data_IF_918484326769
#
_entry.id   IF_918484326769
#
_cell.length_a   1.000
_cell.length_b   1.000
_cell.length_c   1.000
_cell.angle_alpha   90.00
_cell.angle_beta   90.00
_cell.angle_gamma   90.00
#
_symmetry.space_group_name_H-M   'P 1'
#
loop_
_entity.id
_entity.type
_entity.pdbx_description
1 polymer ?
#
# COMPACT_ATOMS: atom_id res chain seq x y z
N UNK A 1 -42.51 -24.53 75.50
CA UNK A 1 -43.11 -23.99 74.36
C UNK A 1 -41.96 -24.42 72.79
N UNK A 2 -42.66 -25.63 72.33
CA UNK A 2 -42.79 -25.59 70.87
C UNK A 2 -42.67 -24.98 69.61
N UNK A 3 -42.72 -25.76 68.98
CA UNK A 3 -43.32 -27.04 68.14
C UNK A 3 -42.62 -27.20 66.86
N UNK A 4 -41.93 -28.53 67.12
CA UNK A 4 -42.28 -29.58 65.42
C UNK A 4 -42.97 -28.99 64.90
N UNK A 5 -42.55 -29.25 63.49
CA UNK A 5 -43.19 -30.05 62.46
C UNK A 5 -42.95 -29.97 61.15
N UNK A 6 -42.64 -31.02 60.65
CA UNK A 6 -42.42 -31.55 59.49
C UNK A 6 -41.50 -30.92 58.10
N UNK A 7 -40.63 -31.59 57.22
CA UNK A 7 -41.14 -33.19 56.70
C UNK A 7 -39.63 -33.72 56.77
N UNK A 8 -39.41 -34.63 57.20
CA UNK A 8 -39.55 -36.27 57.75
C UNK A 8 -39.35 -36.66 56.22
N UNK A 9 -38.80 -37.17 55.50
CA UNK A 9 -38.64 -38.87 55.03
C UNK A 9 -37.73 -39.79 54.61
N UNK A 10 -37.17 -40.38 55.79
CA UNK A 10 -36.36 -40.99 56.00
C UNK A 10 -36.18 -42.59 54.71
N UNK A 11 -35.28 -42.92 54.32
CA UNK A 11 -35.01 -44.22 54.08
C UNK A 11 -33.46 -44.91 53.62
N UNK A 12 -32.47 -44.98 54.68
CA UNK A 12 -32.26 -46.15 54.56
C UNK A 12 -31.50 -46.69 53.56
N UNK A 13 -29.98 -46.78 53.61
CA UNK A 13 -29.44 -48.40 53.86
C UNK A 13 -28.34 -47.82 54.27
N UNK A 14 -27.66 -47.58 55.54
CA UNK A 14 -26.19 -48.59 55.72
C UNK A 14 -26.24 -49.37 55.57
N UNK A 15 -25.20 -50.31 54.74
CA UNK A 15 -25.09 -51.62 55.52
C UNK A 15 -23.78 -51.68 54.03
N UNK A 16 -22.84 -52.10 54.54
CA UNK A 16 -21.43 -52.99 54.07
C UNK A 16 -20.30 -51.34 53.09
N UNK A 17 -19.40 -50.83 54.04
CA UNK A 17 -18.38 -50.40 53.45
C UNK A 17 -17.32 -52.02 52.86
N UNK A 18 -16.68 -51.85 51.91
CA UNK A 18 -15.88 -51.79 51.74
C UNK A 18 -14.38 -50.53 51.85
N UNK A 19 -13.56 -50.58 52.79
CA UNK A 19 -12.68 -49.49 53.24
C UNK A 19 -11.24 -49.50 51.93
N UNK A 20 -11.78 -49.24 51.00
CA UNK A 20 -10.59 -49.40 49.95
C UNK A 20 -10.60 -48.73 48.16
N UNK A 21 -9.90 -47.74 47.92
CA UNK A 21 -9.70 -47.18 46.25
C UNK A 21 -10.95 -46.41 45.75
N UNK A 22 -10.74 -45.25 46.07
CA UNK A 22 -11.06 -44.16 44.59
C UNK A 22 -12.60 -43.94 44.11
N UNK A 23 -12.72 -43.09 45.10
CA UNK A 23 -13.67 -42.17 44.21
C UNK A 23 -13.61 -40.76 43.76
N UNK A 24 -11.87 -41.13 42.76
CA UNK A 24 -11.24 -40.27 42.02
C UNK A 24 -11.55 -40.62 40.27
N UNK A 25 -12.40 -40.91 40.37
CA UNK A 25 -12.74 -41.16 38.32
C UNK A 25 -14.29 -40.57 37.86
N UNK A 26 -14.38 -39.55 38.24
CA UNK A 26 -15.26 -38.07 37.74
C UNK A 26 -14.77 -37.23 37.82
N UNK A 27 -14.20 -36.53 38.33
CA UNK A 27 -13.68 -35.28 38.13
C UNK A 27 -12.81 -35.12 37.71
N UNK A 28 -12.13 -36.52 36.98
CA UNK A 28 -11.08 -36.10 36.02
C UNK A 28 -11.53 -35.42 33.97
N UNK A 29 -13.34 -36.25 34.15
CA UNK A 29 -13.79 -36.07 33.08
C UNK A 29 -14.03 -34.12 33.20
N UNK A 30 -13.87 -33.36 33.84
CA UNK A 30 -14.35 -31.98 34.10
C UNK A 30 -12.91 -31.07 33.35
N UNK A 31 -11.49 -31.98 33.87
CA UNK A 31 -10.77 -31.28 33.24
C UNK A 31 -9.56 -31.51 31.72
N UNK A 32 -10.67 -31.97 31.04
CA UNK A 32 -10.56 -32.42 29.69
C UNK A 32 -11.12 -31.31 29.08
N UNK A 33 -12.47 -30.52 29.53
CA UNK A 33 -13.43 -29.73 28.56
C UNK A 33 -12.83 -28.38 27.91
N UNK A 34 -11.99 -27.97 28.67
CA UNK A 34 -11.23 -26.87 28.14
C UNK A 34 -10.53 -26.73 26.56
N UNK A 35 -9.84 -27.80 26.38
CA UNK A 35 -9.89 -28.38 25.09
C UNK A 35 -10.56 -28.73 23.81
N UNK A 36 -11.65 -29.06 24.07
CA UNK A 36 -12.52 -29.61 23.26
C UNK A 36 -13.52 -28.16 22.43
N UNK A 37 -13.77 -27.39 23.16
CA UNK A 37 -14.31 -26.00 22.88
C UNK A 37 -13.82 -25.33 21.67
N UNK A 38 -12.68 -25.46 22.04
CA UNK A 38 -11.91 -24.56 20.86
C UNK A 38 -11.54 -25.41 19.78
N UNK A 39 -11.76 -26.27 19.39
CA UNK A 39 -11.57 -27.23 18.08
C UNK A 39 -12.76 -27.33 17.31
N UNK A 40 -13.69 -27.19 17.94
CA UNK A 40 -15.82 -27.09 17.76
C UNK A 40 -15.59 -25.51 16.80
N UNK A 41 -15.02 -24.54 17.85
CA UNK A 41 -15.14 -23.40 17.16
C UNK A 41 -14.10 -23.01 15.84
N UNK A 42 -13.01 -23.64 16.00
CA UNK A 42 -11.83 -23.34 14.94
C UNK A 42 -12.39 -24.35 13.43
N UNK A 43 -13.39 -25.35 13.26
CA UNK A 43 -14.41 -25.77 12.54
C UNK A 43 -15.67 -24.74 11.82
N UNK A 44 -15.84 -23.75 12.72
CA UNK A 44 -17.19 -23.09 12.52
C UNK A 44 -16.30 -22.01 12.14
N UNK A 45 -15.61 -21.36 12.40
CA UNK A 45 -14.68 -20.21 11.74
C UNK A 45 -14.47 -20.53 10.51
N UNK A 46 -13.67 -21.60 10.06
CA UNK A 46 -13.16 -21.65 8.75
C UNK A 46 -14.23 -22.44 8.02
N UNK A 47 -15.84 -22.65 8.52
CA UNK A 47 -16.39 -23.41 7.57
C UNK A 47 -16.25 -24.46 6.87
N UNK A 48 -15.40 -24.83 7.51
CA UNK A 48 -14.77 -26.29 6.98
C UNK A 48 -15.69 -27.94 7.49
N UNK A 49 -15.56 -28.92 6.73
CA UNK A 49 -16.78 -30.42 7.37
C UNK A 49 -14.74 -30.96 7.59
N UNK A 50 -15.19 -31.92 8.74
CA UNK A 50 -14.23 -33.07 8.99
C UNK A 50 -13.79 -34.04 8.06
N UNK A 51 -12.50 -34.21 7.99
CA UNK A 51 -11.67 -34.45 6.56
C UNK A 51 -11.30 -34.01 5.49
N UNK A 52 -11.35 -32.44 5.80
CA UNK A 52 -10.53 -31.58 4.41
C UNK A 52 -9.43 -32.12 4.46
N UNK A 53 -9.26 -31.43 2.43
CA UNK A 53 -7.77 -31.37 2.36
C UNK A 53 -6.79 -30.23 2.61
N UNK A 54 -5.75 -30.21 2.63
CA UNK A 54 -4.56 -28.81 2.72
C UNK A 54 -5.24 -27.42 1.85
N UNK A 55 -5.49 -28.21 0.43
CA UNK A 55 -5.41 -27.06 -0.60
C UNK A 55 -6.83 -26.07 -0.13
N UNK A 56 -8.09 -27.54 0.47
CA UNK A 56 -9.46 -26.74 0.98
C UNK A 56 -9.12 -25.77 2.01
N UNK A 57 -8.25 -25.75 3.28
CA UNK A 57 -7.79 -25.48 4.30
C UNK A 57 -7.57 -23.96 4.05
N UNK A 58 -5.97 -23.97 2.94
CA UNK A 58 -5.84 -22.39 2.35
C UNK A 58 -6.19 -21.37 1.60
N UNK A 59 -7.57 -22.56 0.98
CA UNK A 59 -8.62 -21.78 0.30
C UNK A 59 -9.93 -21.54 1.63
N UNK A 60 -10.51 -22.00 2.22
CA UNK A 60 -11.42 -21.28 3.41
C UNK A 60 -10.63 -20.11 4.22
N UNK A 61 -9.56 -20.39 4.22
CA UNK A 61 -8.24 -19.53 5.49
C UNK A 61 -8.19 -18.21 4.25
N UNK A 62 -8.12 -17.97 2.80
CA UNK A 62 -8.20 -17.25 2.23
C UNK A 62 -9.34 -16.44 2.23
N UNK A 63 -10.54 -17.13 1.95
CA UNK A 63 -11.93 -16.61 2.05
C UNK A 63 -12.57 -15.53 3.12
N UNK A 64 -12.46 -16.59 4.39
CA UNK A 64 -13.10 -15.82 5.87
C UNK A 64 -11.76 -14.96 5.78
N UNK A 65 -10.58 -14.56 5.45
CA UNK A 65 -9.49 -13.81 6.09
C UNK A 65 -9.96 -12.43 5.33
N UNK A 66 -10.43 -12.74 4.50
CA UNK A 66 -10.87 -11.19 3.39
C UNK A 66 -12.70 -10.44 4.43
N UNK A 67 -13.36 -11.37 4.76
CA UNK A 67 -14.71 -11.28 5.45
C UNK A 67 -14.30 -10.35 6.82
N UNK A 68 -13.42 -11.11 7.54
CA UNK A 68 -13.19 -10.58 8.76
C UNK A 68 -11.79 -9.66 8.88
N UNK A 69 -11.38 -9.30 7.76
CA UNK A 69 -9.96 -8.45 8.01
C UNK A 69 -10.47 -6.88 8.44
N UNK A 70 -9.74 -6.01 9.77
CA UNK A 70 -10.22 -5.24 10.23
C UNK A 70 -10.92 -4.00 9.09
N UNK A 71 -9.68 -4.06 8.30
CA UNK A 71 -10.22 -2.64 6.86
C UNK A 71 -11.42 -2.69 6.09
N UNK A 72 -11.85 -3.90 6.14
CA UNK A 72 -13.13 -4.75 5.51
C UNK A 72 -14.34 -3.96 6.55
N UNK A 73 -14.35 -5.13 7.88
CA UNK A 73 -15.39 -5.26 8.73
C UNK A 73 -14.75 -4.31 9.67
N UNK A 74 -15.30 -3.09 10.05
CA UNK A 74 -14.77 -2.23 11.18
C UNK A 74 -15.98 -2.45 11.95
N UNK A 75 -16.67 -3.67 12.33
CA UNK A 75 -17.40 -4.08 13.65
C UNK A 75 -16.02 -4.61 15.03
N UNK A 76 -16.62 -4.29 15.82
CA UNK A 76 -15.52 -4.02 17.08
C UNK A 76 -15.56 -5.81 17.32
N UNK A 77 -15.95 -6.69 17.01
CA UNK A 77 -15.39 -8.28 17.09
C UNK A 77 -14.56 -8.71 15.72
N UNK A 78 -14.17 -7.57 14.88
CA UNK A 78 -13.78 -8.31 13.65
C UNK A 78 -11.65 -8.87 14.13
N UNK A 79 -11.74 -8.13 14.82
CA UNK A 79 -10.52 -8.30 14.61
C UNK A 79 -10.36 -9.68 16.08
N UNK A 80 -11.04 -10.04 16.96
CA UNK A 80 -10.92 -11.03 17.78
C UNK A 80 -11.29 -12.04 17.29
N UNK A 81 -12.16 -12.40 16.13
CA UNK A 81 -12.34 -13.28 14.87
C UNK A 81 -11.24 -13.65 14.05
N UNK A 82 -10.78 -12.54 13.46
CA UNK A 82 -9.38 -12.54 12.74
C UNK A 82 -8.32 -13.28 13.74
N UNK A 83 -8.06 -13.09 14.59
CA UNK A 83 -6.89 -13.68 15.70
C UNK A 83 -7.69 -14.99 15.19
N UNK A 84 -8.42 -15.62 15.69
CA UNK A 84 -9.46 -16.99 16.10
C UNK A 84 -9.33 -17.73 15.04
N UNK A 85 -9.41 -16.87 13.71
CA UNK A 85 -9.25 -17.34 12.19
C UNK A 85 -7.81 -18.26 11.98
N UNK A 86 -7.03 -16.83 12.57
CA UNK A 86 -5.77 -17.65 12.26
C UNK A 86 -5.08 -18.73 13.14
N UNK A 87 -5.45 -18.59 14.23
CA UNK A 87 -5.20 -20.26 15.31
C UNK A 87 -5.97 -21.13 14.63
N UNK A 88 -7.03 -21.18 14.45
CA UNK A 88 -7.66 -22.24 13.86
C UNK A 88 -7.13 -22.68 12.50
N UNK A 89 -6.63 -22.02 11.58
CA UNK A 89 -5.74 -22.26 10.61
C UNK A 89 -3.93 -22.82 10.97
N UNK A 90 -3.71 -21.98 11.74
CA UNK A 90 -2.08 -22.61 12.12
C UNK A 90 -2.67 -24.15 13.25
N UNK A 91 -3.09 -24.36 13.48
CA UNK A 91 -3.77 -25.55 14.37
C UNK A 91 -4.35 -26.56 13.55
N UNK A 92 -4.81 -26.47 12.34
CA UNK A 92 -5.20 -27.18 11.59
C UNK A 92 -3.74 -27.89 10.62
N UNK A 93 -3.21 -26.73 10.05
CA UNK A 93 -1.88 -26.80 9.47
C UNK A 93 -0.74 -27.26 10.29
N UNK A 94 -0.76 -27.32 11.45
CA UNK A 94 -0.01 -28.12 11.99
C UNK A 94 -0.21 -29.77 12.46
N UNK A 95 -1.57 -29.67 12.72
CA UNK A 95 -2.11 -31.48 12.38
C UNK A 95 -1.99 -32.26 10.92
N UNK A 96 -2.05 -31.21 10.16
CA UNK A 96 -1.84 -32.17 8.39
C UNK A 96 -0.75 -31.99 8.24
N UNK A 97 0.57 -31.37 8.65
CA UNK A 97 2.07 -31.21 8.51
C UNK A 97 2.77 -31.78 9.13
N UNK A 98 2.46 -32.47 10.35
CA UNK A 98 3.24 -32.73 11.54
C UNK A 98 4.13 -31.97 12.02
N UNK A 99 3.90 -30.69 11.97
CA UNK A 99 4.86 -29.85 12.50
C UNK A 99 4.02 -29.39 14.07
N UNK A 100 5.05 -29.10 15.27
CA UNK A 100 4.82 -28.81 15.89
C UNK A 100 4.15 -27.76 16.60
N UNK A 101 2.83 -27.45 16.28
CA UNK A 101 1.98 -25.55 16.52
C UNK A 101 2.86 -25.02 17.71
N UNK A 102 3.72 -24.03 17.60
CA UNK A 102 3.92 -23.53 18.56
C UNK A 102 2.90 -22.17 18.65
N UNK A 103 2.01 -22.20 19.59
CA UNK A 103 1.01 -21.10 19.84
C UNK A 103 2.19 -19.41 19.98
N UNK A 104 3.36 -19.70 20.44
CA UNK A 104 3.90 -18.19 20.68
C UNK A 104 5.08 -17.67 19.52
N UNK A 105 5.12 -18.64 18.42
CA UNK A 105 5.84 -18.88 17.28
C UNK A 105 5.48 -17.52 16.29
N UNK A 106 4.63 -16.75 16.09
CA UNK A 106 4.37 -15.59 15.22
C UNK A 106 4.00 -14.36 15.90
N UNK A 107 4.78 -13.51 16.29
CA UNK A 107 4.37 -12.11 17.06
C UNK A 107 3.16 -11.76 15.46
N UNK A 108 2.39 -11.35 15.42
CA UNK A 108 1.63 -10.38 14.61
C UNK A 108 2.15 -8.96 15.08
N UNK A 109 3.51 -8.43 13.90
CA UNK A 109 3.56 -7.62 13.87
C UNK A 109 2.38 -6.71 13.48
N UNK A 110 2.31 -5.69 14.09
CA UNK A 110 2.03 -4.67 14.21
C UNK A 110 2.25 -3.90 13.25
N UNK A 111 2.09 -3.78 11.64
CA UNK A 111 2.18 -2.74 10.74
C UNK A 111 2.22 -1.45 11.19
N UNK A 112 3.51 -0.50 11.13
CA UNK A 112 3.81 0.74 11.40
C UNK A 112 2.50 1.38 10.84
N UNK A 113 1.86 2.23 11.64
CA UNK A 113 0.48 2.64 10.38
C UNK A 113 1.84 3.39 9.32
N UNK A 114 1.61 3.23 7.84
CA UNK A 114 2.16 4.41 7.12
C UNK A 114 2.15 5.61 7.37
N UNK A 115 3.48 6.16 7.93
CA UNK A 115 3.10 7.20 8.10
C UNK A 115 3.01 8.40 7.04
N UNK A 116 2.07 9.61 7.39
CA UNK A 116 1.76 10.43 7.03
C UNK A 116 2.73 11.16 5.94
N UNK A 117 1.98 11.91 4.67
CA UNK A 117 2.33 12.18 3.41
C UNK A 117 3.80 12.98 3.54
N UNK A 118 3.93 13.72 4.92
CA UNK A 118 5.46 14.28 5.24
C UNK A 118 6.74 13.44 5.36
N UNK A 119 6.26 12.04 5.37
CA UNK A 119 7.82 11.68 5.69
C UNK A 119 7.85 10.89 4.53
N UNK A 120 6.65 10.63 3.30
CA UNK A 120 6.86 10.53 2.08
C UNK A 120 8.18 11.39 1.62
N UNK A 121 7.19 12.71 1.63
CA UNK A 121 8.10 13.96 1.06
C UNK A 121 9.85 14.49 1.38
N UNK A 122 9.88 14.30 3.12
CA UNK A 122 11.03 14.39 3.12
C UNK A 122 12.22 12.89 2.86
N UNK A 123 11.53 11.98 2.58
CA UNK A 123 12.21 10.92 1.87
C UNK A 123 12.75 11.22 0.61
N UNK A 124 11.86 11.56 0.08
CA UNK A 124 11.95 11.78 -1.37
C UNK A 124 13.16 13.47 -1.92
N UNK A 125 12.84 14.05 -0.86
CA UNK A 125 13.97 15.62 -0.56
C UNK A 125 15.48 14.66 -0.18
N UNK A 126 15.41 13.85 0.63
CA UNK A 126 16.56 13.59 1.15
C UNK A 126 17.65 12.33 -0.17
N UNK A 127 16.60 11.93 -0.74
CA UNK A 127 17.29 11.31 -2.26
C UNK A 127 17.47 12.78 -3.10
N UNK A 128 16.85 13.14 -3.81
CA UNK A 128 16.60 14.45 -4.64
C UNK A 128 18.44 15.04 -4.62
N UNK A 129 18.41 15.23 -3.06
CA UNK A 129 19.84 15.99 -2.18
C UNK A 129 20.66 14.63 -2.63
N UNK A 130 21.18 13.36 -2.34
CA UNK A 130 21.94 12.96 -2.54
C UNK A 130 22.54 12.79 -4.18
N UNK A 131 21.38 12.24 -4.59
CA UNK A 131 21.57 12.39 -6.25
C UNK A 131 22.42 14.05 -6.57
N UNK A 132 21.64 15.35 -6.62
CA UNK A 132 22.26 16.34 -6.40
C UNK A 132 24.08 16.45 -6.30
N UNK A 133 24.18 15.63 -4.62
CA UNK A 133 25.42 15.70 -3.87
C UNK A 133 26.72 15.45 -5.10
N UNK A 134 25.44 13.99 -5.32
CA UNK A 134 26.40 13.23 -6.43
C UNK A 134 26.75 13.60 -7.94
N UNK A 135 26.17 14.48 -8.42
CA UNK A 135 26.69 14.87 -9.52
C UNK A 135 27.44 16.41 -8.96
N UNK A 136 27.74 17.23 -8.09
CA UNK A 136 27.90 18.04 -7.59
C UNK A 136 29.54 17.58 -7.35
N UNK A 137 30.12 16.45 -6.75
CA UNK A 137 31.34 16.16 -6.72
C UNK A 137 31.92 15.49 -8.25
N UNK A 138 31.51 15.10 -9.22
CA UNK A 138 31.42 14.70 -10.46
C UNK A 138 32.54 15.25 -11.35
N UNK A 139 33.60 14.90 -12.32
CA UNK A 139 33.95 15.38 -12.96
C UNK A 139 33.46 15.89 -13.66
N UNK A 140 33.46 17.17 -14.66
CA UNK A 140 32.66 18.26 -15.42
C UNK A 140 32.24 17.21 -16.70
N UNK A 141 33.39 16.53 -17.04
CA UNK A 141 34.02 15.80 -18.40
C UNK A 141 32.52 14.76 -18.08
N UNK A 142 32.69 13.87 -17.20
CA UNK A 142 31.83 12.72 -17.16
C UNK A 142 30.32 13.27 -16.59
N UNK A 143 29.90 14.31 -16.63
CA UNK A 143 28.89 15.08 -16.23
C UNK A 143 27.89 15.42 -17.40
N UNK A 144 28.94 15.72 -18.52
CA UNK A 144 28.22 16.17 -19.66
C UNK A 144 27.61 14.51 -20.68
N UNK A 145 28.41 13.08 -19.83
CA UNK A 145 27.76 12.37 -20.71
C UNK A 145 26.67 11.38 -20.03
N UNK A 146 26.27 11.86 -19.18
CA UNK A 146 24.98 12.00 -18.31
C UNK A 146 23.70 12.14 -19.24
N UNK A 147 22.85 10.79 -19.35
CA UNK A 147 21.58 11.42 -19.72
C UNK A 147 20.81 12.31 -19.26
N UNK A 148 21.12 13.05 -18.43
CA UNK A 148 20.54 14.07 -17.77
C UNK A 148 20.50 15.33 -18.07
N UNK A 149 22.08 15.79 -18.19
CA UNK A 149 22.82 16.66 -19.03
C UNK A 149 22.25 16.84 -20.60
N UNK A 150 22.18 15.82 -21.34
CA UNK A 150 22.47 15.42 -22.95
C UNK A 150 20.94 15.72 -23.42
N UNK A 151 19.76 15.19 -22.23
CA UNK A 151 18.41 15.64 -22.61
C UNK A 151 17.97 16.83 -22.93
N UNK A 152 18.82 17.56 -21.37
CA UNK A 152 18.35 18.90 -20.86
C UNK A 152 18.64 19.35 -22.25
N UNK A 153 20.23 19.58 -23.01
CA UNK A 153 20.56 20.04 -24.27
C UNK A 153 20.08 20.34 -25.35
N UNK A 154 19.44 18.76 -25.64
CA UNK A 154 18.62 18.24 -26.80
C UNK A 154 17.26 19.41 -26.49
N UNK A 155 16.46 19.00 -25.51
CA UNK A 155 15.61 20.24 -25.33
C UNK A 155 15.36 21.71 -25.30
N UNK A 156 16.94 22.36 -24.96
CA UNK A 156 17.19 23.10 -25.60
C UNK A 156 17.40 23.98 -26.63
N UNK A 157 17.82 23.06 -27.47
CA UNK A 157 18.19 23.00 -28.74
C UNK A 157 16.23 23.10 -29.59
N UNK A 158 16.00 22.57 -29.21
CA UNK A 158 14.67 22.28 -29.66
C UNK A 158 13.97 23.80 -29.53
N UNK A 159 14.02 23.96 -28.25
CA UNK A 159 12.91 25.31 -27.75
C UNK A 159 13.41 26.47 -28.27
N UNK A 160 14.70 26.44 -28.75
CA UNK A 160 15.49 27.47 -29.25
C UNK A 160 15.04 27.54 -31.12
N UNK A 161 15.44 26.11 -31.79
CA UNK A 161 14.51 26.49 -32.96
C UNK A 161 13.24 26.16 -33.21
N UNK A 162 12.08 26.01 -31.96
CA UNK A 162 11.23 26.29 -32.01
C UNK A 162 10.88 27.62 -32.06
N UNK A 163 11.17 28.77 -31.29
CA UNK A 163 11.54 29.76 -31.17
C UNK A 163 11.52 30.70 -32.28
N UNK A 164 13.09 30.02 -33.20
CA UNK A 164 13.36 30.67 -34.53
C UNK A 164 12.11 30.48 -35.35
N UNK A 165 11.62 29.27 -34.91
CA UNK A 165 10.55 29.15 -36.53
C UNK A 165 9.71 29.76 -36.84
N UNK A 166 9.01 29.74 -35.30
CA UNK A 166 7.64 31.18 -34.45
C UNK A 166 8.11 32.37 -34.96
N UNK A 167 9.06 33.34 -34.70
CA UNK A 167 9.50 34.31 -35.25
C UNK A 167 9.55 34.64 -36.66
N UNK A 168 9.94 33.72 -37.59
CA UNK A 168 10.42 33.77 -38.73
C UNK A 168 8.82 33.86 -39.80
N UNK A 169 7.50 32.94 -38.70
CA UNK A 169 6.36 32.58 -39.35
C UNK A 169 6.14 33.62 -38.99
N UNK A 170 6.10 34.69 -37.91
CA UNK A 170 5.35 35.59 -37.09
C UNK A 170 5.74 36.91 -37.73
N UNK A 171 7.18 36.79 -38.40
CA UNK A 171 7.44 37.77 -39.61
C UNK A 171 7.20 38.13 -41.15
N UNK A 172 6.63 37.00 -41.22
CA UNK A 172 6.65 36.33 -42.94
C UNK A 172 4.92 36.85 -43.00
N UNK A 173 3.88 36.19 -42.03
CA UNK A 173 2.98 36.11 -42.17
C UNK A 173 1.92 37.62 -42.62
N UNK A 174 2.45 38.97 -42.02
CA UNK A 174 1.87 39.89 -42.80
C UNK A 174 1.74 39.80 -43.42
N UNK A 175 3.60 40.23 -44.61
CA UNK A 175 3.24 40.02 -45.94
C UNK A 175 2.64 39.47 -46.62
N UNK A 176 2.38 38.28 -46.56
CA UNK A 176 1.62 36.99 -46.64
C UNK A 176 0.25 37.40 -47.21
N UNK A 177 -0.38 38.07 -45.99
CA UNK A 177 -1.48 38.63 -45.93
C UNK A 177 -1.85 39.47 -47.23
N UNK A 178 -0.91 40.67 -47.01
CA UNK A 178 -0.93 41.86 -47.93
C UNK A 178 -1.01 41.59 -48.99
N UNK A 179 -0.20 40.02 -50.08
CA UNK A 179 -0.01 39.68 -51.15
C UNK A 179 -1.68 39.62 -51.86
N UNK A 180 -2.12 38.06 -50.63
CA UNK A 180 -3.54 37.79 -51.26
C UNK A 180 -4.50 38.90 -50.97
N UNK A 181 -4.50 39.39 -50.44
CA UNK A 181 -5.44 40.49 -50.28
C UNK A 181 -5.91 41.40 -51.77
N UNK A 182 -4.49 41.95 -51.63
CA UNK A 182 -4.23 42.84 -52.99
C UNK A 182 -4.50 44.59 -52.47
N UNK A 183 -5.30 44.33 -51.23
CA UNK A 183 -5.27 45.92 -50.96
C UNK A 183 -4.39 46.31 -49.55
N UNK A 184 -3.85 47.36 -50.14
CA UNK A 184 -2.89 48.30 -49.15
C UNK A 184 -3.79 49.07 -48.20
N UNK A 185 -3.98 49.07 -46.98
CA UNK A 185 -4.50 50.25 -46.17
C UNK A 185 -3.29 50.39 -45.00
N UNK A 186 -3.69 51.72 -44.44
CA UNK A 186 -2.52 52.08 -43.86
C UNK A 186 -2.61 51.86 -42.42
N UNK A 187 -3.71 51.06 -41.57
CA UNK A 187 -3.53 50.33 -40.76
C UNK A 187 -2.81 48.56 -40.91
N UNK A 188 -2.58 48.58 -42.29
CA UNK A 188 -2.01 47.01 -42.57
C UNK A 188 -0.21 47.23 -42.59
N UNK A 189 0.20 48.63 -43.47
CA UNK A 189 1.63 48.80 -42.99
C UNK A 189 1.58 49.35 -41.64
N UNK A 190 1.01 49.52 -40.66
CA UNK A 190 1.49 49.97 -39.57
C UNK A 190 1.68 48.47 -38.48
N UNK A 191 0.66 47.31 -38.95
CA UNK A 191 0.86 45.89 -38.50
C UNK A 191 2.14 45.10 -39.37
N UNK A 192 2.54 45.25 -40.20
CA UNK A 192 3.16 44.47 -40.92
C UNK A 192 4.94 45.35 -40.10
N UNK A 193 4.63 46.87 -39.72
CA UNK A 193 6.03 47.22 -39.66
C UNK A 193 6.32 46.64 -37.78
N UNK A 194 5.67 46.58 -37.53
CA UNK A 194 5.13 46.49 -35.69
C UNK A 194 5.19 44.68 -35.85
N UNK A 195 4.78 43.62 -36.42
CA UNK A 195 5.33 42.78 -36.13
C UNK A 195 6.23 42.16 -36.73
N UNK A 196 7.41 42.91 -37.99
CA UNK A 196 8.49 42.66 -38.54
C UNK A 196 9.48 42.99 -37.29
N UNK A 197 9.18 44.00 -36.76
CA UNK A 197 10.20 44.64 -35.52
C UNK A 197 10.11 43.99 -34.39
N UNK A 198 9.06 42.95 -33.80
CA UNK A 198 8.83 42.12 -32.69
C UNK A 198 9.35 41.10 -33.50
N UNK A 199 9.28 40.39 -34.19
CA UNK A 199 9.61 38.85 -35.38
C UNK A 199 11.25 39.54 -35.24
N UNK A 200 11.96 40.15 -35.96
CA UNK A 200 13.40 40.05 -35.74
C UNK A 200 13.80 40.69 -34.10
N UNK A 201 13.33 41.21 -33.53
CA UNK A 201 13.43 41.68 -31.94
C UNK A 201 13.49 39.96 -31.30
N UNK A 202 12.47 39.18 -31.55
CA UNK A 202 12.60 37.89 -30.58
C UNK A 202 13.71 36.66 -31.46
N UNK A 203 14.01 37.39 -32.87
CA UNK A 203 15.56 36.05 -33.61
C UNK A 203 16.26 36.77 -32.55
N UNK A 204 16.57 38.12 -32.52
CA UNK A 204 17.56 38.61 -32.17
C UNK A 204 17.90 38.82 -30.45
N UNK A 205 16.79 38.28 -29.67
CA UNK A 205 17.06 38.01 -28.41
C UNK A 205 17.00 36.61 -27.62
N UNK A 206 16.64 35.51 -28.93
CA UNK A 206 16.64 34.37 -28.23
C UNK A 206 17.73 33.44 -29.51
N UNK A 207 18.80 34.81 -29.97
CA UNK A 207 20.09 34.15 -30.91
C UNK A 207 20.93 33.55 -29.87
N UNK A 208 21.13 31.86 -30.09
CA UNK A 208 21.93 31.38 -29.29
C UNK A 208 23.63 31.85 -29.66
N UNK A 209 23.99 32.78 -28.48
CA UNK A 209 25.35 32.92 -27.75
C UNK A 209 26.49 31.61 -28.45
N UNK A 210 26.36 30.82 -28.80
CA UNK A 210 27.05 29.65 -29.66
C UNK A 210 28.64 30.40 -30.38
N UNK A 211 28.52 31.43 -30.18
CA UNK A 211 30.03 31.57 -31.45
C UNK A 211 31.15 31.81 -30.24
N UNK A 212 31.53 32.26 -29.38
CA UNK A 212 31.75 32.72 -27.77
C UNK A 212 33.05 31.75 -27.00
N UNK A 213 32.07 30.39 -26.59
CA UNK A 213 32.33 29.83 -25.48
C UNK A 213 32.69 28.36 -26.05
N UNK A 214 34.16 28.10 -25.90
CA UNK A 214 34.04 26.61 -25.90
C UNK A 214 33.81 26.27 -24.64
N UNK A 215 32.81 25.74 -24.35
CA UNK A 215 32.51 25.07 -23.09
C UNK A 215 33.40 24.58 -22.34
#
# INVERSE_FOLDING_TARGET
>A
MDLCFLTWSFKVSIFLLPPSSSILDLTSCIQIFPYFYDVQRYYQILRLKQGFSLPELKKAYRNSAKHYHPDINHKPNAHEKFILLNEAYEYFLSRKTGRTYNPKSKKYQKTKPHNTHAEWAAREQQKTRKRADGYAKMNWDKFEQTPIYRSAMVVSFILNYCYLISGVLMALTPPIATVIDGIITPHRIITLVATTIIGVGLVVMFWPDTIGKKY
#
